data_IF_837826035237
#
_entry.id   IF_837826035237
#
_cell.length_a   1.000
_cell.length_b   1.000
_cell.length_c   1.000
_cell.angle_alpha   90.00
_cell.angle_beta   90.00
_cell.angle_gamma   90.00
#
_symmetry.space_group_name_H-M   'P 1'
#
loop_
_entity.id
_entity.type
_entity.pdbx_description
1 polymer ?
#
# COMPACT_ATOMS: atom_id res chain seq x y z
N UNK A 1 22.51 10.78 9.23
CA UNK A 1 21.09 10.68 10.04
C UNK A 1 21.42 8.92 10.88
N UNK A 2 22.16 7.36 10.15
CA UNK A 2 22.08 6.44 10.56
C UNK A 2 22.69 6.89 12.53
N UNK A 3 23.50 7.39 12.25
CA UNK A 3 23.97 7.58 13.70
C UNK A 3 23.52 8.06 14.87
N UNK A 4 22.69 9.13 14.16
CA UNK A 4 21.77 9.85 15.52
C UNK A 4 20.82 9.27 15.84
N UNK A 5 20.05 8.20 14.72
CA UNK A 5 19.09 7.32 15.02
C UNK A 5 19.14 6.04 15.68
N UNK A 6 20.94 5.50 15.42
CA UNK A 6 20.75 4.47 16.46
C UNK A 6 21.32 5.07 18.22
N UNK A 7 22.14 5.89 18.08
CA UNK A 7 22.10 6.55 19.29
C UNK A 7 20.44 7.17 20.30
N UNK A 8 19.69 7.72 19.37
CA UNK A 8 18.36 8.01 20.03
C UNK A 8 17.60 6.47 20.19
N UNK A 9 17.45 5.67 19.59
CA UNK A 9 17.11 4.67 19.87
C UNK A 9 17.75 3.57 21.01
N UNK A 10 18.61 3.73 21.40
CA UNK A 10 19.31 3.36 22.49
C UNK A 10 19.05 4.78 23.89
N UNK A 11 19.32 5.48 23.47
CA UNK A 11 18.69 6.70 24.66
C UNK A 11 17.13 6.36 25.19
N UNK A 12 16.59 6.35 24.18
CA UNK A 12 15.25 6.12 24.44
C UNK A 12 14.41 4.80 24.60
N UNK A 13 15.77 3.98 24.86
CA UNK A 13 15.22 2.25 25.13
C UNK A 13 14.22 1.91 24.10
N UNK A 14 14.42 2.12 22.48
CA UNK A 14 13.53 1.47 21.65
C UNK A 14 14.21 0.64 21.02
N UNK A 15 12.91 -0.55 20.52
CA UNK A 15 13.74 -1.49 19.28
C UNK A 15 13.49 -0.85 17.89
N UNK A 16 14.56 -1.03 17.14
CA UNK A 16 14.72 -0.06 15.80
C UNK A 16 14.15 -0.90 14.95
N UNK A 17 13.24 -0.03 13.91
CA UNK A 17 12.54 -0.92 12.86
C UNK A 17 13.03 0.40 11.34
N UNK A 18 13.55 -0.26 10.49
CA UNK A 18 14.37 0.27 9.38
C UNK A 18 13.18 0.10 8.07
N UNK A 19 12.63 0.71 7.57
CA UNK A 19 11.61 0.74 6.77
C UNK A 19 12.57 1.78 5.67
N UNK A 20 12.38 0.62 4.35
CA UNK A 20 12.80 0.57 2.69
C UNK A 20 12.32 0.10 1.91
N UNK A 21 12.14 0.66 0.54
CA UNK A 21 11.83 0.03 -0.36
C UNK A 21 12.78 -0.61 -1.38
N UNK A 22 13.45 -1.08 -1.15
CA UNK A 22 14.92 -1.88 -1.92
C UNK A 22 14.23 -2.99 -2.59
N UNK A 23 13.13 -3.15 -2.73
CA UNK A 23 12.89 -4.37 -3.78
C UNK A 23 12.64 -4.05 -5.20
N UNK A 24 12.00 -3.10 -4.92
CA UNK A 24 11.50 -1.79 -6.45
C UNK A 24 12.78 -0.81 -6.67
N UNK A 25 12.97 0.21 -5.82
CA UNK A 25 14.23 0.53 -5.84
C UNK A 25 15.83 0.57 -5.43
N UNK A 26 16.52 -0.76 -5.87
CA UNK A 26 17.43 -1.19 -5.06
C UNK A 26 18.60 -0.32 -5.29
N UNK A 27 18.56 0.17 -6.47
CA UNK A 27 19.81 1.06 -6.89
C UNK A 27 19.92 2.29 -5.98
N UNK A 28 18.55 2.93 -5.21
CA UNK A 28 18.49 3.78 -4.12
C UNK A 28 18.30 3.29 -3.15
N UNK A 29 17.40 3.01 -2.87
CA UNK A 29 16.78 2.31 -1.08
C UNK A 29 17.69 0.70 -0.78
N UNK A 30 18.08 0.13 -1.39
CA UNK A 30 19.32 -0.68 -1.38
C UNK A 30 20.47 -0.12 -0.61
N UNK A 31 21.00 0.90 -2.37
CA UNK A 31 22.14 1.70 -1.24
C UNK A 31 22.18 2.13 0.20
N UNK A 32 20.89 2.88 0.53
CA UNK A 32 21.02 3.53 1.46
C UNK A 32 20.59 2.11 2.76
N UNK A 33 19.99 1.25 2.39
CA UNK A 33 19.78 -0.27 3.24
C UNK A 33 21.07 -0.31 3.38
N UNK A 34 22.34 -0.80 2.41
CA UNK A 34 23.54 -1.04 2.77
C UNK A 34 24.56 -0.25 3.77
N UNK A 35 24.90 1.00 3.35
CA UNK A 35 25.12 2.04 4.09
C UNK A 35 25.04 2.07 5.64
N UNK A 36 23.48 1.84 6.11
CA UNK A 36 22.78 1.98 7.30
C UNK A 36 23.11 0.52 8.19
N UNK A 37 23.05 -0.19 7.36
CA UNK A 37 23.35 -1.82 8.26
C UNK A 37 25.04 -2.28 8.13
N UNK A 38 25.85 -1.10 7.62
CA UNK A 38 27.65 -1.25 7.63
C UNK A 38 27.39 -0.68 9.08
N UNK A 39 26.74 0.71 9.35
CA UNK A 39 27.28 1.10 10.57
C UNK A 39 26.45 0.81 11.67
N UNK A 40 25.66 -0.05 11.37
CA UNK A 40 24.99 -0.67 12.27
C UNK A 40 25.61 -1.67 12.57
N UNK A 41 26.09 -2.41 11.35
CA UNK A 41 27.10 -3.95 12.22
C UNK A 41 28.28 -3.52 13.05
N UNK A 42 29.09 -2.55 12.55
CA UNK A 42 30.28 -1.75 12.70
C UNK A 42 30.32 -0.86 13.87
N UNK A 43 29.33 -0.10 14.76
CA UNK A 43 29.64 0.78 15.67
C UNK A 43 28.29 0.44 16.79
N UNK A 44 27.07 -0.15 16.29
CA UNK A 44 26.10 0.14 17.15
C UNK A 44 25.23 -1.42 17.82
N UNK A 45 25.76 -2.48 17.16
CA UNK A 45 25.32 -4.05 17.02
C UNK A 45 25.26 -4.62 18.71
N UNK A 46 26.87 -4.24 18.98
CA UNK A 46 27.03 -4.68 20.04
C UNK A 46 26.08 -3.72 21.73
N UNK A 47 25.98 -2.53 20.72
CA UNK A 47 25.76 -1.33 21.83
C UNK A 47 24.29 -1.29 22.35
N UNK A 48 22.92 -1.39 20.74
CA UNK A 48 21.75 -2.10 21.07
C UNK A 48 21.25 -3.46 21.75
N UNK A 49 22.31 -4.38 21.86
CA UNK A 49 22.56 -5.83 22.30
C UNK A 49 22.64 -5.24 23.41
N UNK A 50 23.54 -4.42 24.17
CA UNK A 50 23.97 -4.65 25.67
C UNK A 50 22.43 -3.85 26.31
N UNK A 51 22.12 -2.88 25.42
CA UNK A 51 21.10 -1.85 25.62
C UNK A 51 19.43 -2.80 25.91
N UNK A 52 19.73 -4.34 25.59
CA UNK A 52 18.82 -4.96 25.81
C UNK A 52 17.48 -4.48 24.68
N UNK A 53 17.92 -4.26 23.41
CA UNK A 53 17.05 -4.02 22.23
C UNK A 53 17.37 -4.59 20.65
N UNK A 54 16.28 -4.64 20.31
CA UNK A 54 16.23 -5.21 18.90
C UNK A 54 16.10 -4.47 17.37
N UNK A 55 17.08 -4.65 16.02
CA UNK A 55 17.15 -3.87 15.17
C UNK A 55 16.38 -5.31 14.10
N UNK A 56 15.57 -4.30 13.65
CA UNK A 56 14.49 -4.69 12.39
C UNK A 56 14.27 -4.21 11.18
N UNK A 57 14.59 -5.17 9.94
CA UNK A 57 13.96 -4.55 8.48
C UNK A 57 13.29 -4.92 8.42
N UNK A 58 12.29 -4.14 7.68
CA UNK A 58 10.83 -4.04 6.78
C UNK A 58 10.91 -3.21 5.52
N UNK A 59 9.85 -4.18 4.29
CA UNK A 59 9.61 -2.81 3.65
C UNK A 59 8.70 -1.50 4.35
N UNK A 60 9.41 -0.26 3.69
CA UNK A 60 8.25 0.43 4.16
C UNK A 60 6.69 0.29 4.56
N UNK A 61 5.86 -0.39 3.02
CA UNK A 61 4.62 -0.59 3.37
C UNK A 61 4.19 -1.59 4.64
N UNK A 62 5.09 -2.88 4.44
CA UNK A 62 4.97 -3.77 5.69
C UNK A 62 5.03 -2.94 6.69
N UNK A 63 6.23 -1.82 7.30
CA UNK A 63 6.23 -1.22 8.34
C UNK A 63 4.51 -0.30 8.36
N UNK A 64 4.80 0.64 7.59
CA UNK A 64 3.02 1.06 7.59
C UNK A 64 2.26 0.00 8.06
N UNK A 65 1.72 -1.24 7.85
CA UNK A 65 0.76 -1.97 8.03
C UNK A 65 1.08 -2.33 9.17
N UNK A 66 2.03 -2.90 9.89
CA UNK A 66 2.27 -2.81 11.42
C UNK A 66 2.45 -2.00 11.97
N UNK A 67 2.45 -0.52 12.05
CA UNK A 67 2.18 0.88 12.86
C UNK A 67 0.47 0.65 12.90
N UNK A 68 -0.88 -0.28 12.46
CA UNK A 68 -1.94 -0.31 12.33
C UNK A 68 -1.94 -1.21 12.83
N UNK A 69 -1.50 -2.43 12.32
CA UNK A 69 -2.36 -3.39 12.63
C UNK A 69 -1.72 -4.17 14.18
N UNK A 70 -0.32 -4.00 14.48
CA UNK A 70 0.27 -4.24 15.38
C UNK A 70 1.21 -3.71 16.28
N UNK A 71 1.15 -2.27 16.27
CA UNK A 71 2.28 -2.06 16.95
C UNK A 71 3.02 -2.12 17.99
N UNK A 72 4.56 -2.48 18.07
CA UNK A 72 5.44 -2.35 18.98
C UNK A 72 5.09 -1.41 19.95
N UNK A 73 5.16 -1.57 21.55
CA UNK A 73 5.19 -0.80 22.30
C UNK A 73 6.44 0.04 22.56
N UNK A 74 7.55 -0.27 22.26
CA UNK A 74 8.83 0.01 22.22
C UNK A 74 9.49 0.56 20.79
N UNK A 75 8.75 0.76 19.96
CA UNK A 75 9.45 0.70 18.56
C UNK A 75 9.95 2.28 18.15
N UNK A 76 10.87 2.60 17.44
CA UNK A 76 11.27 3.83 16.98
C UNK A 76 11.55 3.30 15.70
N UNK A 77 10.63 3.98 14.95
CA UNK A 77 10.85 3.91 13.14
C UNK A 77 11.24 4.87 12.77
N UNK A 78 12.43 4.13 11.55
CA UNK A 78 13.72 4.66 11.31
C UNK A 78 12.74 4.92 9.47
N UNK A 79 12.90 5.93 8.88
CA UNK A 79 12.62 5.84 7.64
C UNK A 79 13.32 6.84 6.74
N UNK A 80 14.55 6.28 5.74
CA UNK A 80 15.27 7.55 5.95
C UNK A 80 14.98 8.66 4.91
N UNK A 81 14.28 7.93 3.40
CA UNK A 81 13.78 8.55 2.77
C UNK A 81 12.76 9.81 3.12
N UNK A 82 12.65 11.04 2.62
CA UNK A 82 12.20 12.15 3.44
C UNK A 82 10.71 11.91 3.04
N UNK A 83 10.56 11.52 1.44
CA UNK A 83 9.04 11.24 1.21
C UNK A 83 7.95 10.17 1.89
N UNK A 84 8.56 9.18 1.71
CA UNK A 84 7.55 8.22 2.15
C UNK A 84 8.07 8.11 4.32
N UNK A 85 9.05 8.67 4.80
CA UNK A 85 9.40 9.16 6.03
C UNK A 85 8.04 10.21 6.26
N UNK A 86 7.56 10.95 5.77
CA UNK A 86 6.95 12.32 6.03
C UNK A 86 5.55 11.56 6.04
N UNK A 87 4.79 11.01 5.53
CA UNK A 87 3.84 9.56 5.36
C UNK A 87 3.41 9.23 6.83
N UNK A 88 5.12 8.24 7.22
CA UNK A 88 4.82 7.18 8.36
C UNK A 88 4.86 8.55 9.35
N UNK A 89 5.67 9.47 9.54
CA UNK A 89 5.79 10.54 10.76
C UNK A 89 4.61 10.64 10.69
N UNK A 90 3.47 11.10 10.06
CA UNK A 90 2.14 11.25 10.12
C UNK A 90 0.98 10.50 10.16
N UNK A 91 1.27 9.54 9.70
CA UNK A 91 0.53 8.09 10.19
C UNK A 91 0.75 8.03 11.69
N UNK A 92 2.12 7.73 12.10
CA UNK A 92 1.76 7.31 14.07
C UNK A 92 1.45 9.25 14.78
N UNK A 93 1.78 10.23 13.88
CA UNK A 93 1.16 11.24 15.10
C UNK A 93 -0.58 11.55 15.06
N UNK A 94 -1.40 10.71 13.62
CA UNK A 94 -2.54 10.74 13.87
C UNK A 94 -3.28 9.72 14.47
N UNK A 95 -2.40 8.22 14.61
CA UNK A 95 -2.46 7.05 15.57
C UNK A 95 -2.21 7.40 16.95
N UNK A 96 -1.56 8.93 17.27
CA UNK A 96 -1.06 9.13 18.58
C UNK A 96 -2.23 10.16 19.22
N UNK A 97 -2.75 10.84 18.11
CA UNK A 97 -3.83 11.69 18.66
C UNK A 97 -5.43 11.21 18.74
N UNK A 98 -5.56 10.08 17.16
CA UNK A 98 -7.13 9.73 17.65
C UNK A 98 -7.40 8.27 18.02
N UNK A 99 -6.33 7.78 18.12
CA UNK A 99 -5.98 6.48 18.48
C UNK A 99 -6.59 5.53 16.90
N UNK A 100 -6.13 4.25 17.36
CA UNK A 100 -6.44 3.24 16.08
C UNK A 100 -8.04 3.28 16.05
N UNK A 101 -8.71 3.43 14.89
CA UNK A 101 -9.69 3.17 14.58
C UNK A 101 -10.55 2.20 14.87
N UNK A 102 -11.90 1.82 15.35
CA UNK A 102 -12.30 0.23 15.88
C UNK A 102 -12.74 -0.08 14.22
N UNK A 103 -11.73 -1.34 14.66
CA UNK A 103 -11.84 -2.38 13.28
C UNK A 103 -12.81 -3.42 13.17
N UNK A 104 -13.28 -2.92 12.20
CA UNK A 104 -14.62 -3.79 11.56
C UNK A 104 -14.30 -4.41 10.36
N UNK A 105 -13.29 -5.56 10.03
CA UNK A 105 -12.87 -6.83 9.63
C UNK A 105 -13.71 -6.85 8.34
N UNK A 106 -14.89 -6.80 8.64
CA UNK A 106 -16.12 -7.10 7.49
C UNK A 106 -16.60 -5.86 6.70
N UNK A 107 -16.31 -5.06 7.40
CA UNK A 107 -17.16 -3.62 6.86
C UNK A 107 -15.76 -3.22 6.12
N UNK A 108 -14.99 -3.07 6.31
CA UNK A 108 -14.05 -2.36 5.62
C UNK A 108 -13.81 -2.58 4.36
N UNK A 109 -13.23 -4.08 4.06
CA UNK A 109 -13.61 -4.68 2.96
C UNK A 109 -13.79 -4.01 1.62
N UNK A 110 -15.27 -3.62 1.45
CA UNK A 110 -15.91 -3.32 0.09
C UNK A 110 -15.76 -1.41 0.54
N UNK A 111 -14.82 -0.61 1.18
CA UNK A 111 -15.28 0.40 1.38
C UNK A 111 -14.49 1.63 0.86
N UNK A 112 -13.09 1.26 1.07
CA UNK A 112 -12.33 1.70 0.15
C UNK A 112 -11.43 1.52 -0.86
N UNK A 113 -11.03 2.23 -1.75
CA UNK A 113 -10.23 2.02 -2.91
C UNK A 113 -9.11 2.90 -2.79
N UNK A 114 -7.72 2.31 -2.66
CA UNK A 114 -6.40 3.09 -2.57
C UNK A 114 -5.81 2.30 -3.89
N UNK A 115 -4.77 3.34 -4.51
CA UNK A 115 -4.00 2.41 -5.64
C UNK A 115 -3.60 3.60 -6.68
N UNK A 116 -2.25 3.24 -6.67
CA UNK A 116 -1.36 3.76 -8.07
C UNK A 116 -1.94 3.31 -9.54
N UNK A 117 -2.24 3.87 -10.31
CA UNK A 117 -2.37 3.39 -11.81
C UNK A 117 -1.28 3.72 -13.09
N UNK A 118 -0.54 5.00 -12.32
CA UNK A 118 0.47 5.64 -13.58
C UNK A 118 1.22 4.43 -13.66
N UNK A 119 1.99 4.35 -14.86
CA UNK A 119 3.26 3.94 -15.68
C UNK A 119 4.18 4.47 -15.53
N UNK A 120 5.08 4.49 -14.41
CA UNK A 120 6.45 5.34 -14.38
C UNK A 120 7.68 4.81 -14.90
N UNK A 121 8.54 5.22 -15.50
CA UNK A 121 10.20 4.99 -15.75
C UNK A 121 10.97 5.15 -14.74
N UNK A 122 11.37 3.91 -13.78
CA UNK A 122 12.43 4.90 -12.89
C UNK A 122 13.70 4.07 -13.63
N UNK A 123 14.66 5.43 -12.96
CA UNK A 123 16.25 4.67 -13.46
C UNK A 123 16.78 4.81 -12.00
N UNK A 124 17.14 3.43 -10.91
CA UNK A 124 17.92 4.16 -10.03
C UNK A 124 19.57 3.27 -9.98
N UNK A 125 20.37 3.73 -9.45
CA UNK A 125 21.32 3.32 -9.02
C UNK A 125 22.32 3.96 -8.46
N UNK A 126 23.71 3.06 -7.68
CA UNK A 126 24.74 4.28 -7.44
C UNK A 126 25.55 4.87 -8.35
N UNK A 127 25.93 6.41 -8.10
CA UNK A 127 26.89 7.00 -8.81
C UNK A 127 28.39 5.99 -8.70
N UNK A 128 28.54 5.84 -10.16
CA UNK A 128 29.98 4.97 -10.59
C UNK A 128 30.78 5.51 -9.92
N UNK A 129 31.11 7.07 -9.82
CA UNK A 129 32.50 8.01 -9.46
C UNK A 129 31.59 9.28 -8.74
N UNK A 130 32.81 10.09 -8.17
CA UNK A 130 32.31 11.04 -8.23
C UNK A 130 33.12 12.23 -9.37
N UNK A 131 31.43 12.78 -9.71
CA UNK A 131 31.23 13.71 -10.66
C UNK A 131 30.00 14.52 -10.72
N UNK A 132 29.30 14.91 -11.90
CA UNK A 132 28.40 15.55 -12.09
C UNK A 132 27.57 14.55 -12.84
N UNK A 133 26.56 14.65 -12.46
CA UNK A 133 25.09 14.10 -13.22
C UNK A 133 24.07 15.34 -14.01
N UNK A 134 23.60 15.44 -15.40
CA UNK A 134 23.48 15.58 -16.29
C UNK A 134 22.05 15.49 -16.61
N UNK A 135 20.81 16.46 -16.62
CA UNK A 135 20.06 15.86 -17.38
C UNK A 135 19.43 16.83 -18.67
N UNK A 136 19.99 16.06 -19.79
CA UNK A 136 19.89 16.83 -21.02
C UNK A 136 18.68 16.57 -21.48
N UNK A 137 17.88 17.55 -22.56
CA UNK A 137 17.07 17.30 -23.19
C UNK A 137 17.40 18.10 -24.56
N UNK A 138 17.12 17.34 -25.59
CA UNK A 138 17.45 17.35 -27.14
C UNK A 138 19.44 17.98 -27.01
N UNK A 139 19.95 17.25 -26.02
CA UNK A 139 21.53 17.62 -25.84
C UNK A 139 21.69 19.08 -25.16
N UNK A 140 20.34 19.64 -24.67
CA UNK A 140 20.40 20.99 -23.72
C UNK A 140 20.25 20.32 -22.42
N UNK A 141 21.58 21.42 -21.38
CA UNK A 141 21.49 21.00 -20.15
C UNK A 141 20.12 21.71 -19.56
N UNK A 142 19.39 21.01 -18.55
CA UNK A 142 18.73 21.63 -17.92
C UNK A 142 18.78 21.66 -16.54
N UNK A 143 19.35 20.61 -15.95
CA UNK A 143 19.60 19.87 -14.96
C UNK A 143 21.06 19.60 -14.48
N UNK A 144 21.95 20.16 -13.66
CA UNK A 144 23.48 19.21 -13.19
C UNK A 144 23.25 19.19 -11.47
N UNK A 145 23.60 18.35 -11.02
CA UNK A 145 24.27 17.65 -10.03
C UNK A 145 25.56 17.22 -9.53
N UNK A 146 26.42 17.97 -8.44
CA UNK A 146 27.88 17.00 -7.98
C UNK A 146 26.75 15.72 -7.22
N UNK A 147 27.56 14.69 -7.58
CA UNK A 147 27.44 13.53 -6.75
C UNK A 147 28.82 13.02 -6.25
N UNK A 148 28.73 11.93 -5.21
CA UNK A 148 30.40 11.35 -5.08
C UNK A 148 29.64 9.68 -5.40
N UNK A 149 30.64 8.88 -5.65
CA UNK A 149 30.62 7.41 -5.72
C UNK A 149 29.97 6.83 -4.46
N UNK A 150 28.90 5.83 -5.29
CA UNK A 150 28.41 5.25 -4.29
C UNK A 150 26.79 6.55 -3.88
N UNK A 151 26.91 7.13 -3.94
CA UNK A 151 25.58 8.40 -3.84
C UNK A 151 24.18 7.38 -4.50
N UNK A 152 23.36 7.45 -3.40
CA UNK A 152 21.59 6.98 -4.58
C UNK A 152 21.28 7.79 -4.89
N UNK A 153 21.19 7.21 -6.33
CA UNK A 153 20.17 8.46 -8.10
C UNK A 153 19.23 7.67 -7.52
N UNK A 154 17.84 8.61 -8.15
CA UNK A 154 16.68 8.01 -8.53
C UNK A 154 16.11 8.87 -9.51
N UNK A 155 16.30 8.65 -10.64
CA UNK A 155 15.21 9.43 -11.57
C UNK A 155 14.25 8.87 -11.91
N UNK A 156 13.06 8.94 -12.56
CA UNK A 156 11.69 9.07 -12.63
C UNK A 156 10.86 9.70 -13.67
N UNK A 157 10.56 9.05 -14.51
CA UNK A 157 9.87 9.61 -15.65
C UNK A 157 8.33 9.37 -15.68
N UNK A 158 7.59 9.84 -16.34
CA UNK A 158 5.97 9.25 -16.30
C UNK A 158 5.57 9.93 -17.96
N UNK A 159 4.62 9.13 -18.35
CA UNK A 159 3.81 9.84 -19.89
C UNK A 159 2.52 10.56 -19.74
N UNK A 160 2.55 12.04 -19.98
CA UNK A 160 1.54 12.34 -19.68
C UNK A 160 0.21 11.98 -20.28
N UNK A 161 0.29 11.02 -21.38
CA UNK A 161 -1.02 10.68 -21.85
C UNK A 161 -1.39 9.35 -20.70
N UNK A 162 -0.28 8.72 -20.12
CA UNK A 162 -0.69 8.00 -19.28
C UNK A 162 -0.73 8.01 -18.07
N UNK A 163 -0.42 9.29 -17.59
CA UNK A 163 -1.09 9.92 -16.48
C UNK A 163 -2.97 10.48 -16.88
N UNK A 164 -2.85 10.99 -18.08
CA UNK A 164 -4.71 11.21 -18.59
C UNK A 164 -5.04 9.65 -18.52
N UNK A 165 -4.76 8.81 -19.18
CA UNK A 165 -5.63 7.86 -19.02
C UNK A 165 -5.83 7.43 -17.88
N UNK A 166 -5.06 7.70 -16.93
CA UNK A 166 -5.18 6.95 -15.18
C UNK A 166 -6.09 7.47 -14.74
N UNK A 167 -6.24 8.95 -15.20
CA UNK A 167 -7.06 9.83 -14.45
C UNK A 167 -8.57 10.21 -14.73
N UNK A 168 -8.77 9.39 -15.91
CA UNK A 168 -9.75 9.45 -16.10
C UNK A 168 -10.75 7.88 -16.33
N UNK A 169 -9.83 6.84 -16.04
CA UNK A 169 -9.82 5.70 -15.16
C UNK A 169 -10.38 6.09 -13.91
N UNK A 170 -10.19 6.94 -12.86
CA UNK A 170 -10.26 7.15 -11.57
C UNK A 170 -11.54 8.25 -11.21
N UNK A 171 -11.90 8.77 -12.78
CA UNK A 171 -12.85 9.36 -12.77
C UNK A 171 -14.08 8.78 -13.11
N UNK A 172 -14.10 7.61 -13.96
CA UNK A 172 -15.01 6.65 -14.75
C UNK A 172 -15.89 5.34 -13.14
N UNK A 173 -14.53 5.10 -12.39
CA UNK A 173 -14.48 4.15 -11.31
C UNK A 173 -15.60 4.92 -9.97
N UNK A 174 -15.34 6.42 -9.87
CA UNK A 174 -16.07 7.23 -9.08
C UNK A 174 -17.28 7.69 -9.61
N UNK A 175 -17.45 7.55 -10.81
CA UNK A 175 -18.76 7.91 -11.23
C UNK A 175 -20.18 6.55 -11.04
N UNK A 176 -19.30 5.60 -11.85
CA UNK A 176 -19.90 4.15 -11.20
C UNK A 176 -20.26 3.69 -10.13
N UNK A 177 -19.10 3.72 -9.18
CA UNK A 177 -19.49 3.56 -7.50
C UNK A 177 -20.11 4.71 -6.70
N UNK A 178 -20.15 6.02 -7.05
CA UNK A 178 -20.81 6.58 -6.52
C UNK A 178 -19.66 7.05 -5.03
N UNK A 179 -18.32 6.98 -5.53
CA UNK A 179 -17.45 7.55 -4.94
C UNK A 179 -16.85 8.79 -4.83
N UNK A 180 -16.14 9.18 -3.64
CA UNK A 180 -15.72 10.25 -3.85
C UNK A 180 -14.36 10.31 -3.78
N UNK A 181 -13.60 11.38 -4.62
CA UNK A 181 -12.19 11.42 -4.65
C UNK A 181 -11.52 12.16 -3.90
N UNK A 182 -10.11 11.60 -3.42
CA UNK A 182 -9.25 12.58 -2.48
C UNK A 182 -7.84 12.07 -3.51
N UNK A 183 -7.29 13.05 -4.06
CA UNK A 183 -6.24 12.91 -4.96
C UNK A 183 -5.04 13.30 -4.12
N UNK A 184 -4.00 12.72 -3.44
CA UNK A 184 -2.80 13.07 -2.61
C UNK A 184 -1.53 13.81 -3.94
N UNK A 185 -1.70 14.86 -3.99
CA UNK A 185 -0.49 15.30 -4.57
C UNK A 185 0.20 16.66 -3.67
N UNK A 186 1.66 17.20 -3.76
CA UNK A 186 2.32 17.36 -3.44
C UNK A 186 2.94 18.88 -4.19
N UNK A 187 2.10 19.27 -5.26
CA UNK A 187 2.29 20.34 -5.93
C UNK A 187 2.95 21.56 -5.74
N UNK A 188 2.49 22.02 -4.29
CA UNK A 188 4.12 23.07 -4.15
C UNK A 188 5.08 22.85 -3.98
N UNK A 189 5.47 22.09 -3.41
CA UNK A 189 7.37 21.07 -3.71
C UNK A 189 7.60 20.18 -4.49
N UNK A 190 6.94 19.71 -5.54
CA UNK A 190 6.94 18.71 -6.33
C UNK A 190 6.80 18.99 -7.69
N UNK A 191 7.12 19.59 -8.66
CA UNK A 191 6.81 19.90 -10.04
C UNK A 191 6.33 18.83 -10.93
N UNK A 192 6.58 17.65 -10.14
CA UNK A 192 6.08 16.25 -11.09
C UNK A 192 4.44 16.09 -10.79
N UNK A 193 3.70 16.70 -9.57
CA UNK A 193 2.73 16.56 -9.07
C UNK A 193 2.07 17.82 -9.70
N UNK A 194 2.66 18.74 -9.90
CA UNK A 194 2.01 19.85 -10.74
C UNK A 194 1.24 19.13 -12.01
N UNK A 195 2.13 18.80 -12.99
CA UNK A 195 2.03 17.68 -14.18
C UNK A 195 -0.13 16.92 -13.57
N UNK A 196 0.14 16.63 -12.77
CA UNK A 196 -0.74 15.19 -11.94
C UNK A 196 -2.07 16.23 -11.89
N UNK A 197 -1.70 17.55 -11.34
CA UNK A 197 -2.36 18.33 -11.05
C UNK A 197 -3.46 19.27 -12.01
N UNK A 198 -2.62 19.77 -13.27
CA UNK A 198 -3.11 19.85 -14.38
C UNK A 198 -3.78 19.13 -15.13
N UNK A 199 -3.27 17.76 -15.46
CA UNK A 199 -4.43 16.75 -15.96
C UNK A 199 -5.63 16.57 -15.47
N UNK A 200 -5.54 16.77 -13.88
CA UNK A 200 -7.38 16.70 -13.41
C UNK A 200 -8.02 17.49 -13.69
N UNK A 201 -7.52 18.72 -13.77
CA UNK A 201 -8.28 19.98 -13.97
C UNK A 201 -8.78 20.16 -15.27
N UNK A 202 -7.54 20.08 -15.82
CA UNK A 202 -8.06 19.92 -17.60
C UNK A 202 -9.41 18.73 -17.92
N UNK A 203 -8.70 17.36 -17.98
CA UNK A 203 -10.32 16.22 -17.79
C UNK A 203 -11.55 16.96 -17.02
N UNK A 204 -11.49 17.87 -16.24
CA UNK A 204 -13.05 18.11 -15.36
C UNK A 204 -13.20 19.47 -16.60
N UNK A 205 -12.76 19.95 -17.39
CA UNK A 205 -12.86 20.97 -18.19
C UNK A 205 -13.41 20.86 -19.11
N UNK A 206 -12.90 19.42 -19.62
CA UNK A 206 -13.42 18.93 -21.13
C UNK A 206 -14.59 18.42 -20.64
N UNK A 207 -14.87 17.49 -19.42
CA UNK A 207 -16.29 17.00 -19.82
C UNK A 207 -17.19 17.66 -19.24
N UNK A 208 -16.82 18.79 -18.12
CA UNK A 208 -18.29 20.38 -18.07
C UNK A 208 -18.28 20.89 -19.55
N UNK A 209 -17.57 20.93 -20.67
CA UNK A 209 -17.55 21.39 -22.03
C UNK A 209 -18.53 20.14 -22.81
N UNK A 210 -18.71 19.02 -22.47
CA UNK A 210 -19.39 17.81 -23.05
C UNK A 210 -20.87 18.38 -22.09
N UNK A 211 -20.95 18.98 -21.34
CA UNK A 211 -22.42 18.75 -20.30
C UNK A 211 -22.19 17.29 -19.73
N UNK A 212 -21.20 16.72 -19.21
CA UNK A 212 -21.00 15.87 -18.54
C UNK A 212 -20.69 16.40 -16.94
N UNK A 213 -21.65 16.32 -16.42
CA UNK A 213 -20.96 16.74 -14.90
C UNK A 213 -19.82 15.67 -14.36
N UNK A 214 -18.76 16.67 -14.28
CA UNK A 214 -17.67 15.95 -13.61
C UNK A 214 -17.65 15.30 -12.13
N UNK A 215 -16.76 14.13 -11.35
CA UNK A 215 -16.85 13.75 -10.40
C UNK A 215 -16.55 14.66 -9.33
N UNK A 216 -17.44 14.72 -8.08
CA UNK A 216 -16.54 15.34 -6.68
C UNK A 216 -15.90 15.07 -6.50
N UNK A 217 -13.95 16.13 -6.26
CA UNK A 217 -13.23 15.77 -6.57
C UNK A 217 -12.47 16.79 -5.49
N UNK A 218 -11.62 16.57 -4.73
CA UNK A 218 -10.25 17.03 -4.37
C UNK A 218 -9.04 16.77 -4.34
N UNK A 219 -8.54 17.93 -4.01
CA UNK A 219 -6.84 17.48 -4.56
C UNK A 219 -6.16 18.21 -3.27
N UNK A 220 -5.03 16.90 -2.00
CA UNK A 220 -4.93 17.36 -1.10
C UNK A 220 -3.37 16.66 -1.18
N UNK A 221 -2.49 17.55 0.01
CA UNK A 221 -1.07 16.82 0.22
C UNK A 221 -1.37 15.45 0.66
N UNK A 222 -0.55 14.53 0.32
CA UNK A 222 -0.31 13.08 0.57
C UNK A 222 -0.27 13.01 1.92
N UNK A 223 -0.33 13.66 3.28
CA UNK A 223 -0.57 13.61 4.23
C UNK A 223 -2.06 13.74 4.85
N UNK A 224 -2.14 14.66 4.28
CA UNK A 224 -3.98 15.00 4.76
C UNK A 224 -5.04 14.16 4.04
N UNK A 225 -4.90 13.33 2.86
CA UNK A 225 -4.96 12.02 2.30
C UNK A 225 -5.22 11.02 3.38
N UNK A 226 -3.66 10.70 3.41
CA UNK A 226 -3.68 9.46 4.37
C UNK A 226 -4.71 9.66 6.08
N UNK A 227 -4.40 11.31 6.52
CA UNK A 227 -5.23 11.22 7.57
C UNK A 227 -6.54 11.50 7.52
N UNK A 228 -7.17 11.59 6.49
CA UNK A 228 -8.83 11.94 5.90
C UNK A 228 -9.05 10.34 5.77
N UNK A 229 -8.13 8.96 5.53
CA UNK A 229 -8.17 7.68 5.12
C UNK A 229 -8.39 6.86 6.07
N UNK A 230 -7.23 7.37 7.36
CA UNK A 230 -7.62 6.65 8.68
C UNK A 230 -8.72 7.56 9.54
N UNK A 231 -8.70 8.69 9.61
CA UNK A 231 -9.45 9.42 10.86
C UNK A 231 -11.12 9.59 10.66
N UNK A 232 -10.79 10.07 9.33
CA UNK A 232 -12.43 10.14 8.84
C UNK A 232 -12.74 9.78 7.63
N UNK A 233 -12.94 8.63 7.47
CA UNK A 233 -13.01 7.84 5.80
C UNK A 233 -14.52 8.36 5.56
N UNK A 234 -14.82 9.25 4.38
CA UNK A 234 -16.13 8.83 3.57
C UNK A 234 -16.39 7.04 3.68
N UNK A 235 -17.65 6.91 3.90
CA UNK A 235 -18.30 5.86 3.54
C UNK A 235 -17.75 4.93 2.58
N UNK A 236 -17.92 5.87 1.38
CA UNK A 236 -17.28 5.54 -0.20
C UNK A 236 -16.36 6.45 -0.43
N UNK A 237 -15.03 6.09 -0.29
CA UNK A 237 -13.67 7.21 -0.93
C UNK A 237 -13.15 6.42 -1.77
N UNK A 238 -12.45 7.26 -2.81
CA UNK A 238 -11.50 6.53 -3.49
C UNK A 238 -9.99 8.04 -3.53
N UNK A 239 -9.39 6.58 -3.14
CA UNK A 239 -7.59 7.64 -3.12
C UNK A 239 -6.75 7.45 -3.98
N UNK A 240 -6.67 8.35 -4.94
CA UNK A 240 -5.71 7.75 -5.94
C UNK A 240 -4.59 8.22 -5.42
N UNK A 241 -3.18 7.43 -5.65
CA UNK A 241 -2.32 7.95 -5.53
C UNK A 241 -0.92 7.44 -6.53
N UNK A 242 -0.28 8.38 -6.75
CA UNK A 242 0.70 7.57 -7.56
C UNK A 242 1.46 6.24 -7.10
N UNK A 243 1.92 5.96 -7.99
CA UNK A 243 2.14 4.03 -7.46
C UNK A 243 3.19 3.67 -6.29
N UNK A 244 4.40 4.58 -6.18
CA UNK A 244 5.09 4.49 -5.05
C UNK A 244 4.18 4.57 -3.50
N UNK A 245 3.41 5.54 -3.76
CA UNK A 245 2.99 5.97 -3.00
C UNK A 245 0.98 5.38 -2.63
N UNK A 246 0.74 4.48 -3.80
CA UNK A 246 -0.51 3.67 -3.33
C UNK A 246 -0.11 2.25 -2.90
N UNK A 247 1.31 1.50 -3.51
CA UNK A 247 2.10 0.63 -2.33
C UNK A 247 1.45 0.70 -0.83
N UNK A 248 2.07 2.00 -0.13
CA UNK A 248 1.93 2.16 1.01
C UNK A 248 0.45 2.73 1.57
N UNK A 249 -0.51 2.93 0.38
CA UNK A 249 -1.59 3.26 0.96
C UNK A 249 -2.87 2.47 0.61
N UNK A 250 -2.18 1.29 0.06
CA UNK A 250 -3.41 -0.28 0.03
C UNK A 250 -3.01 -0.93 0.99
N UNK A 251 -1.63 -0.95 1.85
CA UNK A 251 -1.35 -1.74 2.58
C UNK A 251 -1.89 -1.21 3.88
N UNK A 252 -2.23 0.29 3.78
CA UNK A 252 -2.54 0.75 5.02
C UNK A 252 -4.20 0.89 5.06
N UNK A 253 -4.43 0.60 3.92
CA UNK A 253 -5.97 0.27 3.67
C UNK A 253 -6.66 -0.98 4.24
N UNK A 254 -5.91 -2.08 3.77
CA UNK A 254 -6.01 -3.37 4.02
C UNK A 254 -5.82 -3.69 5.85
N UNK A 255 -4.78 -3.02 6.33
CA UNK A 255 -4.35 -3.19 7.49
C UNK A 255 -5.21 -2.38 8.73
N UNK A 256 -6.37 -1.35 8.09
CA UNK A 256 -7.54 -1.13 8.82
C UNK A 256 -8.74 -1.94 8.63
N UNK A 257 -8.50 -2.81 7.35
CA UNK A 257 -9.67 -3.80 6.90
C UNK A 257 -9.42 -5.11 8.15
N UNK A 258 -8.72 -5.04 8.65
CA UNK A 258 -7.85 -6.03 9.22
C UNK A 258 -6.24 -7.20 9.08
N UNK A 259 -6.21 -7.42 7.86
CA UNK A 259 -5.41 -7.87 7.45
C UNK A 259 -5.05 -7.80 6.00
N UNK A 260 -3.68 -7.23 5.80
CA UNK A 260 -3.24 -7.55 4.01
C UNK A 260 -3.73 -8.60 3.18
N UNK A 261 -4.19 -10.18 3.94
CA UNK A 261 -4.74 -10.85 2.86
C UNK A 261 -6.51 -10.75 2.70
N UNK A 262 -6.84 -9.38 2.89
CA UNK A 262 -8.14 -9.37 2.82
C UNK A 262 -8.59 -8.00 1.38
N UNK A 263 -7.44 -7.63 1.14
CA UNK A 263 -7.21 -6.73 -0.10
C UNK A 263 -7.27 -7.65 -1.48
N UNK A 264 -8.25 -7.01 -2.17
CA UNK A 264 -7.92 -7.39 -3.61
C UNK A 264 -7.52 -6.53 -4.91
N UNK A 265 -6.94 -6.85 -5.62
CA UNK A 265 -6.45 -6.12 -6.44
C UNK A 265 -7.00 -6.03 -8.36
N UNK A 266 -7.13 -4.95 -9.52
CA UNK A 266 -7.45 -5.19 -10.48
C UNK A 266 -6.23 -4.55 -10.70
N UNK A 267 -5.80 -4.78 -11.98
CA UNK A 267 -4.88 -3.97 -12.74
C UNK A 267 -5.52 -4.21 -14.24
N UNK A 268 -5.22 -2.69 -14.86
CA UNK A 268 -5.91 -2.29 -16.12
C UNK A 268 -5.11 -1.40 -17.01
N UNK A 269 -4.97 -2.48 -18.01
CA UNK A 269 -4.06 -1.79 -18.69
C UNK A 269 -4.76 -1.22 -19.83
N UNK A 270 -3.61 -0.54 -20.79
CA UNK A 270 -4.56 1.01 -21.54
C UNK A 270 -5.31 0.26 -22.57
N UNK A 271 -5.55 -1.33 -23.05
CA UNK A 271 -6.17 -1.62 -23.69
C UNK A 271 -7.87 -2.06 -23.32
N UNK A 272 -8.12 -1.71 -21.84
CA UNK A 272 -9.31 -2.21 -21.06
C UNK A 272 -8.45 -3.48 -20.89
N UNK A 273 -7.57 -4.63 -20.88
CA UNK A 273 -7.54 -5.85 -20.17
C UNK A 273 -7.16 -5.26 -18.58
N UNK A 274 -8.16 -6.82 -18.42
CA UNK A 274 -7.96 -6.60 -16.47
C UNK A 274 -7.38 -7.80 -16.19
N UNK A 275 -6.75 -7.86 -15.06
CA UNK A 275 -5.66 -8.74 -14.41
C UNK A 275 -6.18 -8.59 -13.08
N UNK A 276 -6.98 -9.71 -12.42
CA UNK A 276 -7.41 -9.71 -10.82
C UNK A 276 -6.45 -10.05 -10.25
N UNK A 277 -5.98 -9.85 -9.19
CA UNK A 277 -5.23 -10.74 -8.33
C UNK A 277 -4.97 -10.46 -6.87
N UNK A 278 -4.62 -10.70 -6.40
CA UNK A 278 -4.21 -10.61 -4.42
C UNK A 278 -3.53 -10.05 -4.82
N UNK A 279 -3.01 -8.41 -4.01
CA UNK A 279 -1.86 -7.36 -4.21
C UNK A 279 -0.72 -7.88 -2.97
N UNK A 280 -0.82 -9.04 -2.12
CA UNK A 280 -0.18 -9.46 -1.77
C UNK A 280 0.90 -10.58 -1.82
N UNK A 281 2.63 -10.24 -1.14
CA UNK A 281 3.75 -10.94 -1.43
C UNK A 281 3.51 -12.34 -1.77
N UNK A 282 4.65 -13.61 -2.27
CA UNK A 282 4.67 -14.59 -1.89
C UNK A 282 4.44 -15.73 -0.91
N UNK A 283 4.39 -14.68 0.48
CA UNK A 283 4.24 -15.02 1.80
C UNK A 283 5.33 -16.27 1.91
N UNK A 284 6.42 -15.89 1.70
CA UNK A 284 7.66 -17.18 1.81
C UNK A 284 7.90 -17.50 2.70
N UNK A 285 7.33 -16.78 3.78
CA UNK A 285 7.66 -17.70 5.16
C UNK A 285 6.95 -18.26 4.92
N UNK A 286 5.74 -18.58 5.26
CA UNK A 286 4.48 -19.43 5.28
C UNK A 286 4.74 -20.62 4.42
N UNK A 287 5.14 -20.61 3.30
CA UNK A 287 5.62 -21.73 2.78
C UNK A 287 7.08 -22.53 3.23
N UNK A 288 7.93 -21.65 3.63
CA UNK A 288 8.79 -22.14 4.75
C UNK A 288 8.40 -22.89 5.77
N UNK A 289 7.37 -22.18 6.25
CA UNK A 289 6.54 -22.99 7.81
C UNK A 289 5.71 -24.08 7.17
N UNK A 290 4.93 -23.74 5.92
CA UNK A 290 4.35 -25.26 5.57
C UNK A 290 5.43 -26.25 5.39
N UNK A 291 6.19 -26.46 4.64
CA UNK A 291 7.87 -27.65 4.64
C UNK A 291 8.35 -27.91 5.60
N UNK A 292 8.62 -27.21 6.93
CA UNK A 292 9.26 -27.44 8.10
C UNK A 292 7.98 -28.83 8.58
N UNK A 293 6.93 -27.88 8.38
CA UNK A 293 5.76 -28.69 9.71
C UNK A 293 4.74 -29.53 8.79
N UNK A 294 5.46 -30.21 7.38
CA UNK A 294 4.68 -31.43 6.81
C UNK A 294 3.24 -30.93 6.12
N UNK A 295 2.98 -29.88 5.84
CA UNK A 295 1.54 -29.27 5.82
C UNK A 295 1.04 -28.69 7.07
N UNK A 296 1.21 -29.06 8.05
CA UNK A 296 0.15 -28.99 9.24
C UNK A 296 -0.06 -27.58 10.03
N UNK A 297 0.91 -26.58 9.50
CA UNK A 297 0.80 -25.32 9.59
C UNK A 297 0.76 -24.13 8.60
N UNK A 298 -0.10 -24.39 7.96
CA UNK A 298 -0.54 -23.84 6.78
C UNK A 298 -1.55 -22.91 7.30
N UNK A 299 -1.61 -20.98 7.59
CA UNK A 299 -2.16 -20.88 8.08
C UNK A 299 -2.03 -19.48 7.27
N UNK A 300 -2.42 -20.08 5.71
CA UNK A 300 -2.93 -19.04 4.71
C UNK A 300 -4.21 -18.40 4.70
N UNK A 301 -4.52 -17.23 4.67
CA UNK A 301 -5.59 -16.24 4.42
C UNK A 301 -5.90 -16.37 3.07
N UNK A 302 -7.25 -17.07 2.71
CA UNK A 302 -7.03 -17.24 0.73
C UNK A 302 -8.38 -15.99 0.82
N UNK A 303 -8.76 -15.08 1.53
CA UNK A 303 -9.60 -13.92 1.56
C UNK A 303 -9.58 -13.13 0.03
N UNK A 304 -8.07 -12.64 -0.35
CA UNK A 304 -7.56 -12.04 -1.33
C UNK A 304 -8.02 -12.43 -2.29
N UNK A 305 -7.67 -13.77 -2.68
CA UNK A 305 -7.61 -14.39 -3.93
C UNK A 305 -9.18 -14.87 -4.00
N UNK A 306 -10.10 -15.40 -3.24
CA UNK A 306 -11.71 -15.30 -3.14
C UNK A 306 -11.96 -13.64 -3.70
N UNK A 307 -12.07 -13.04 -3.18
CA UNK A 307 -12.01 -11.59 -3.42
C UNK A 307 -11.81 -11.24 -5.33
N UNK A 308 -10.64 -11.86 -5.87
CA UNK A 308 -9.66 -11.72 -6.94
C UNK A 308 -10.44 -12.87 -8.24
N UNK A 309 -11.40 -13.73 -7.42
CA UNK A 309 -11.97 -14.67 -8.45
C UNK A 309 -13.37 -14.05 -9.00
N UNK A 310 -13.86 -13.51 -7.72
CA UNK A 310 -15.54 -12.84 -7.60
C UNK A 310 -15.47 -11.89 -8.16
N UNK A 311 -14.30 -11.06 -8.14
CA UNK A 311 -14.60 -10.02 -9.50
C UNK A 311 -14.31 -9.75 -10.54
N UNK A 312 -13.21 -11.08 -11.02
CA UNK A 312 -13.17 -11.59 -12.45
C UNK A 312 -14.39 -12.19 -12.72
N UNK A 313 -15.41 -13.05 -11.92
CA UNK A 313 -16.63 -13.70 -12.94
C UNK A 313 -17.33 -12.55 -12.53
N UNK A 314 -17.87 -11.16 -11.95
CA UNK A 314 -18.50 -10.02 -12.32
C UNK A 314 -18.34 -9.64 -13.32
N UNK A 315 -17.05 -9.20 -13.49
CA UNK A 315 -16.36 -8.29 -15.33
C UNK A 315 -17.14 -9.42 -16.10
N UNK A 316 -16.60 -10.61 -16.05
CA UNK A 316 -16.63 -11.69 -17.37
C UNK A 316 -18.59 -11.69 -16.79
N UNK A 317 -19.29 -11.45 -16.03
CA UNK A 317 -20.67 -11.64 -16.04
C UNK A 317 -21.24 -10.57 -16.91
N UNK A 318 -20.41 -9.63 -16.57
CA UNK A 318 -21.19 -8.08 -17.36
C UNK A 318 -20.81 -7.84 -18.60
N UNK A 319 -19.39 -9.11 -19.37
CA UNK A 319 -19.02 -8.69 -20.43
C UNK A 319 -20.25 -9.58 -21.50
N UNK A 320 -21.06 -10.76 -20.82
CA UNK A 320 -21.22 -11.91 -21.01
C UNK A 320 -23.31 -11.69 -21.43
N UNK A 321 -23.55 -10.77 -20.26
CA UNK A 321 -25.17 -10.33 -20.15
C UNK A 321 -25.27 -11.72 -19.22
N UNK A 322 -24.40 -12.44 -18.60
CA UNK A 322 -24.82 -13.19 -17.60
C UNK A 322 -25.02 -12.96 -15.72
N UNK A 323 -26.49 -12.76 -16.01
CA UNK A 323 -26.74 -12.54 -14.63
C UNK A 323 -26.93 -13.60 -13.63
N UNK A 324 -26.10 -15.55 -14.00
CA UNK A 324 -26.59 -16.35 -13.04
C UNK A 324 -24.93 -16.49 -12.75
N UNK A 325 -24.15 -15.67 -13.53
CA UNK A 325 -22.40 -15.59 -13.25
C UNK A 325 -22.55 -14.29 -12.46
N UNK A 326 -23.14 -13.44 -12.67
CA UNK A 326 -23.36 -12.19 -11.52
C UNK A 326 -23.79 -13.03 -9.89
N UNK A 327 -24.42 -12.97 -10.37
CA UNK A 327 -25.29 -13.96 -8.73
C UNK A 327 -24.19 -14.55 -8.04
N UNK A 328 -23.70 -15.80 -8.87
CA UNK A 328 -22.95 -16.25 -8.13
C UNK A 328 -21.76 -15.91 -7.49
N UNK A 329 -20.74 -14.84 -8.27
CA UNK A 329 -20.02 -14.44 -7.69
C UNK A 329 -20.29 -13.19 -6.59
N UNK A 330 -21.15 -12.64 -6.88
CA UNK A 330 -22.03 -11.74 -5.52
C UNK A 330 -22.04 -12.76 -4.26
N UNK A 331 -22.83 -13.82 -4.60
CA UNK A 331 -22.88 -15.01 -3.44
C UNK A 331 -21.48 -15.82 -2.81
N UNK A 332 -20.36 -16.08 -3.37
CA UNK A 332 -19.07 -15.67 -3.03
C UNK A 332 -18.83 -15.04 -2.53
N UNK A 333 -18.78 -13.49 -2.74
CA UNK A 333 -18.03 -12.46 -1.47
C UNK A 333 -19.01 -12.38 -0.57
N UNK A 334 -20.07 -12.70 -0.28
CA UNK A 334 -21.13 -13.13 0.56
C UNK A 334 -21.04 -13.66 1.73
N UNK A 335 -20.59 -15.18 1.50
CA UNK A 335 -20.37 -16.08 1.85
C UNK A 335 -19.25 -16.04 2.80
N UNK A 336 -17.92 -15.38 1.88
CA UNK A 336 -16.84 -15.42 2.56
C UNK A 336 -16.69 -14.40 3.56
N UNK A 337 -17.97 -12.82 3.65
CA UNK A 337 -17.86 -11.94 4.41
C UNK A 337 -18.79 -12.57 5.72
N UNK A 338 -19.26 -13.46 5.39
CA UNK A 338 -20.47 -14.48 6.28
C UNK A 338 -19.76 -15.00 7.13
N UNK A 339 -18.82 -15.64 6.63
CA UNK A 339 -17.71 -16.50 7.32
C UNK A 339 -17.23 -16.00 8.40
N UNK A 340 -16.54 -14.62 7.51
CA UNK A 340 -15.18 -14.08 8.59
C UNK A 340 -16.76 -12.88 10.28
N UNK A 341 -17.91 -13.09 9.64
CA UNK A 341 -18.69 -12.43 10.44
C UNK A 341 -19.56 -13.04 11.39
N UNK A 342 -19.21 -14.70 10.93
CA UNK A 342 -19.59 -15.70 12.45
C UNK A 342 -18.64 -15.61 13.30
N UNK A 343 -17.04 -15.53 12.76
CA UNK A 343 -15.89 -15.60 13.56
C UNK A 343 -15.20 -16.83 13.05
N UNK A 344 -15.10 -17.65 12.06
CA UNK A 344 -14.66 -18.38 11.24
C UNK A 344 -13.11 -17.59 10.91
N UNK A 345 -12.36 -17.87 10.80
CA UNK A 345 -11.45 -17.08 10.59
C UNK A 345 -10.07 -17.35 10.85
N UNK A 346 -8.90 -16.83 9.86
CA UNK A 346 -7.63 -17.66 10.22
C UNK A 346 -6.73 -16.89 11.40
N UNK A 347 -5.46 -16.96 11.49
CA UNK A 347 -4.67 -16.46 12.46
C UNK A 347 -4.39 -15.40 12.22
N UNK A 348 -4.35 -14.00 11.22
CA UNK A 348 -4.04 -12.89 10.78
C UNK A 348 -5.32 -12.20 11.31
N UNK A 349 -6.35 -12.91 11.09
CA UNK A 349 -7.77 -12.01 12.02
C UNK A 349 -8.11 -12.15 13.23
N UNK A 350 -7.14 -13.11 14.28
CA UNK A 350 -7.19 -13.35 15.33
C UNK A 350 -7.56 -11.66 16.27
N UNK A 351 -8.63 -11.28 16.91
CA UNK A 351 -8.83 -10.32 17.78
C UNK A 351 -9.37 -8.94 17.05
N UNK A 352 -10.12 -9.14 15.77
CA UNK A 352 -9.83 -8.02 14.40
C UNK A 352 -11.46 -8.24 14.17
N UNK A 353 -12.29 -9.28 14.82
CA UNK A 353 -13.67 -9.87 14.63
C UNK A 353 -14.69 -8.70 15.35
N UNK A 354 -15.63 -8.58 15.00
CA UNK A 354 -16.74 -7.62 16.07
C UNK A 354 -16.95 -8.52 16.98
N UNK A 355 -16.84 -9.84 17.06
CA UNK A 355 -16.97 -10.65 17.88
C UNK A 355 -15.74 -11.45 18.55
N UNK A 356 -14.66 -10.90 18.84
CA UNK A 356 -13.27 -11.41 19.62
C UNK A 356 -13.68 -12.83 20.40
N UNK A 357 -14.60 -12.94 21.52
CA UNK A 357 -14.97 -13.90 22.14
C UNK A 357 -15.50 -15.21 21.56
N UNK A 358 -15.83 -14.95 20.23
CA UNK A 358 -16.78 -16.39 19.88
C UNK A 358 -15.80 -17.03 18.35
N UNK A 359 -14.49 -16.61 17.88
CA UNK A 359 -13.61 -16.85 16.86
C UNK A 359 -13.20 -18.26 16.68
N UNK A 360 -13.35 -18.84 16.11
CA UNK A 360 -12.94 -20.26 15.87
C UNK A 360 -11.75 -19.87 14.96
N UNK A 361 -10.53 -20.16 15.22
CA UNK A 361 -9.34 -20.21 14.60
C UNK A 361 -9.19 -21.89 13.67
N UNK A 362 -9.47 -21.47 12.41
CA UNK A 362 -8.96 -22.69 11.85
C UNK A 362 -8.04 -22.35 10.27
N UNK A 363 -7.10 -23.43 9.76
CA UNK A 363 -6.30 -23.00 9.26
C UNK A 363 -7.08 -23.21 7.39
N UNK A 364 -5.98 -22.94 6.42
CA UNK A 364 -6.38 -22.60 5.04
C UNK A 364 -7.88 -23.84 4.58
N UNK A 365 -7.76 -24.86 4.70
CA UNK A 365 -8.92 -25.43 4.49
C UNK A 365 -10.33 -25.28 5.27
N UNK A 366 -9.90 -25.16 6.46
CA UNK A 366 -11.20 -25.19 7.26
C UNK A 366 -11.69 -23.90 7.05
N UNK A 367 -11.10 -22.67 6.64
CA UNK A 367 -11.33 -21.53 6.32
C UNK A 367 -12.29 -21.57 4.50
N UNK A 368 -11.87 -22.40 3.66
CA UNK A 368 -12.20 -22.23 2.52
C UNK A 368 -13.61 -23.02 2.57
N UNK A 369 -13.98 -24.35 3.59
CA UNK A 369 -14.81 -25.55 3.56
C UNK A 369 -15.90 -24.82 4.76
N UNK A 370 -15.41 -23.93 5.51
CA UNK A 370 -16.69 -22.85 6.09
C UNK A 370 -16.98 -21.75 5.28
N UNK A 371 -16.23 -20.99 4.13
CA UNK A 371 -17.02 -20.59 2.93
C UNK A 371 -17.78 -21.32 1.99
N UNK A 372 -17.58 -22.36 1.46
CA UNK A 372 -18.11 -22.95 0.71
C UNK A 372 -19.58 -23.52 1.29
N UNK A 373 -19.78 -23.67 3.13
CA UNK A 373 -20.95 -24.38 3.37
C UNK A 373 -21.72 -23.03 3.85
N UNK A 374 -21.22 -21.53 3.88
CA UNK A 374 -21.93 -20.27 3.25
C UNK A 374 -22.33 -20.10 2.09
N UNK A 375 -21.77 -20.48 1.13
CA UNK A 375 -22.56 -20.67 -0.27
C UNK A 375 -23.69 -21.25 -0.54
N UNK A 376 -24.42 -19.64 -1.06
CA UNK A 376 -25.96 -20.59 -1.53
C UNK A 376 -26.44 -20.13 -2.83
#
# INVERSE_FOLDING_TARGET
>A
WAHRFFQRAIAEKRDIYLGLKDTVVPGYDGVMRAAIEAIYESEYKEQVAAAGLSYFYELIDAQAARIISNPPERALWGVPDNVSGMKLYKLVQQLKRYGLPERKAHVSISRMSAGGGDQYGSYNMPAPEDGVIKVLVDGVEKHARTVKASDPILFMSNDREAIKDWVEQVFVDSAVNKKEIYFGLKREFVQYDEVYSSIILELRQELAALDTPPPSFMIMRPSRQLSKMICDPPRWGLYPAQNLDGDIFSDISAALGGSLATASSVIISKDGTKLFEAPHGTAHDLYLRYLETDGKEANFNSSALIFAVANALEELAGRENNAALDDYASSLKSALIETVAQGTITGDLKGKTLNPETEKLVDMMGFLDAVEANLK
#
